data_IF_341447057761
#
_entry.id   IF_341447057761
#
_cell.length_a   1.000
_cell.length_b   1.000
_cell.length_c   1.000
_cell.angle_alpha   90.00
_cell.angle_beta   90.00
_cell.angle_gamma   90.00
#
_symmetry.space_group_name_H-M   'P 1'
#
loop_
_entity.id
_entity.type
_entity.pdbx_description
1 polymer ?
#
# COMPACT_ATOMS: atom_id res chain seq x y z
N UNK A 1 12.58 -13.66 -4.95
CA UNK A 1 12.91 -14.44 -3.22
C UNK A 1 11.82 -15.32 -3.48
N UNK A 2 12.45 -16.63 -2.64
CA UNK A 2 11.17 -17.50 -1.95
C UNK A 2 11.00 -17.22 -0.30
N UNK A 3 9.57 -17.06 -0.42
CA UNK A 3 9.43 -17.16 0.88
C UNK A 3 8.55 -17.95 1.30
N UNK A 4 8.22 -18.14 3.12
CA UNK A 4 7.70 -19.48 3.38
C UNK A 4 5.99 -19.49 3.64
N UNK A 5 5.79 -18.19 3.24
CA UNK A 5 4.19 -18.44 2.78
C UNK A 5 3.48 -18.98 1.45
N UNK A 6 2.95 -19.72 1.61
CA UNK A 6 2.37 -20.28 0.25
C UNK A 6 1.10 -19.12 -0.40
N UNK A 7 0.02 -18.74 0.58
CA UNK A 7 -0.65 -17.97 -0.07
C UNK A 7 0.12 -16.28 -0.06
N UNK A 8 0.62 -16.24 0.27
CA UNK A 8 1.63 -14.75 -0.09
C UNK A 8 2.60 -15.23 -1.51
N UNK A 9 3.07 -16.38 -1.58
CA UNK A 9 3.49 -16.34 -3.09
C UNK A 9 2.78 -16.75 -4.02
N UNK A 10 1.09 -17.19 -3.78
CA UNK A 10 0.16 -17.22 -4.99
C UNK A 10 -0.48 -15.53 -5.29
N UNK A 11 -0.02 -15.15 -4.81
CA UNK A 11 -0.94 -13.63 -4.79
C UNK A 11 0.56 -12.63 -5.11
N UNK A 12 1.56 -12.35 -4.77
CA UNK A 12 2.75 -11.68 -4.96
C UNK A 12 4.07 -12.36 -5.64
N UNK A 13 4.64 -11.63 -5.97
CA UNK A 13 6.32 -12.15 -6.51
C UNK A 13 7.18 -11.55 -6.09
N UNK A 14 8.13 -11.59 -5.27
CA UNK A 14 9.21 -11.30 -4.28
C UNK A 14 10.72 -11.32 -5.16
N UNK A 15 10.85 -9.81 -5.86
CA UNK A 15 12.11 -8.92 -6.00
C UNK A 15 12.77 -8.52 -5.21
N UNK A 16 14.09 -8.77 -5.06
CA UNK A 16 15.06 -8.20 -4.30
C UNK A 16 16.83 -8.90 -4.58
N UNK A 17 17.43 -7.48 -4.22
CA UNK A 17 19.13 -7.85 -4.48
C UNK A 17 19.64 -8.52 -3.46
N UNK A 18 18.87 -8.12 -1.81
CA UNK A 18 19.16 -8.63 -0.88
C UNK A 18 18.10 -9.56 -0.53
N UNK A 19 18.34 -11.00 0.22
CA UNK A 19 17.30 -11.73 0.43
C UNK A 19 17.28 -12.06 1.99
N UNK A 20 18.19 -11.20 2.31
CA UNK A 20 18.27 -11.47 4.71
C UNK A 20 17.59 -10.11 4.67
N UNK A 21 17.93 -9.18 3.69
CA UNK A 21 16.98 -7.79 4.04
C UNK A 21 15.25 -7.86 4.13
N UNK A 22 14.85 -8.87 2.57
CA UNK A 22 13.72 -8.86 2.45
C UNK A 22 13.41 -9.83 2.88
N UNK A 23 13.37 -10.60 3.65
CA UNK A 23 12.92 -11.45 5.01
C UNK A 23 12.95 -10.89 5.89
N UNK A 24 13.91 -9.93 6.57
CA UNK A 24 13.68 -8.98 7.98
C UNK A 24 12.30 -7.70 7.36
N UNK A 25 12.04 -7.50 5.97
CA UNK A 25 10.91 -6.38 6.11
C UNK A 25 9.86 -7.49 5.80
N UNK A 26 9.67 -8.53 5.28
CA UNK A 26 8.63 -9.53 4.80
C UNK A 26 8.16 -10.69 5.75
N UNK A 27 8.08 -10.44 7.42
CA UNK A 27 8.07 -10.92 7.73
C UNK A 27 6.34 -11.32 8.05
N UNK A 28 5.90 -12.87 8.71
CA UNK A 28 4.97 -13.58 8.19
C UNK A 28 4.16 -12.87 8.79
N UNK A 29 3.61 -11.82 9.35
CA UNK A 29 2.88 -10.86 10.18
C UNK A 29 2.63 -9.32 9.22
N UNK A 30 3.81 -9.28 8.42
CA UNK A 30 3.33 -8.64 7.61
C UNK A 30 2.79 -8.73 6.33
N UNK A 31 3.16 -10.38 5.58
CA UNK A 31 2.97 -10.69 4.55
C UNK A 31 1.81 -10.98 4.77
N UNK A 32 1.09 -11.44 5.87
CA UNK A 32 -0.66 -10.91 6.20
C UNK A 32 -1.51 -9.79 5.84
N UNK A 33 -0.69 -9.00 6.40
CA UNK A 33 -1.11 -7.45 6.43
C UNK A 33 -1.00 -7.25 5.06
N UNK A 34 -0.36 -7.35 4.25
CA UNK A 34 -0.04 -7.08 2.71
C UNK A 34 -1.36 -7.96 2.15
N UNK A 35 -1.75 -8.93 2.24
CA UNK A 35 -2.41 -10.29 1.24
C UNK A 35 -4.28 -9.16 2.04
N UNK A 36 -4.33 -9.24 3.62
CA UNK A 36 -5.60 -8.24 3.86
C UNK A 36 -5.78 -7.41 3.36
N UNK A 37 -4.66 -5.80 3.25
CA UNK A 37 -4.50 -5.05 2.82
C UNK A 37 -5.62 -5.21 1.28
N UNK A 38 -4.52 -6.37 0.48
CA UNK A 38 -5.31 -5.92 -1.28
C UNK A 38 -6.79 -6.64 -1.81
N UNK A 39 -6.66 -7.81 -0.64
CA UNK A 39 -7.97 -8.41 -0.48
C UNK A 39 -9.33 -7.12 -0.14
N UNK A 40 -8.95 -6.22 0.75
CA UNK A 40 -9.71 -5.12 1.21
C UNK A 40 -10.16 -4.23 -0.06
N UNK A 41 -8.92 -3.86 -0.33
CA UNK A 41 -8.93 -2.56 -1.70
C UNK A 41 -9.58 -3.06 -3.21
N UNK A 42 -9.83 -4.55 -2.99
CA UNK A 42 -10.31 -5.20 -4.36
C UNK A 42 -9.72 -4.67 -5.89
N UNK A 43 -7.96 -4.21 -5.53
CA UNK A 43 -7.48 -3.83 -7.00
C UNK A 43 -6.06 -4.64 -6.77
N UNK A 44 -5.57 -4.08 -8.13
CA UNK A 44 -4.21 -4.61 -8.10
C UNK A 44 -3.25 -3.82 -7.38
N UNK A 45 -2.32 -4.43 -6.14
CA UNK A 45 -1.45 -3.38 -5.37
C UNK A 45 -0.20 -3.69 -5.44
N UNK A 46 0.23 -2.73 -5.58
CA UNK A 46 2.43 -3.13 -5.35
C UNK A 46 2.87 -2.63 -4.28
N UNK A 47 3.99 -2.97 -4.33
CA UNK A 47 5.02 -2.25 -2.78
C UNK A 47 6.36 -2.51 -3.73
N UNK A 48 7.03 -1.30 -3.02
CA UNK A 48 8.48 -1.41 -3.02
C UNK A 48 8.96 -0.58 -1.70
N UNK A 49 10.14 -1.18 -1.38
CA UNK A 49 10.88 -1.00 -0.22
C UNK A 49 12.27 -0.14 -0.32
N UNK A 50 12.47 0.99 0.04
CA UNK A 50 13.24 1.81 -1.10
C UNK A 50 14.05 2.97 -0.15
N UNK A 51 15.08 3.24 0.47
CA UNK A 51 15.88 4.38 1.08
C UNK A 51 15.09 4.49 2.85
N UNK A 52 14.56 3.41 3.07
CA UNK A 52 14.26 3.59 4.51
C UNK A 52 12.15 3.78 4.38
N UNK A 53 11.44 4.18 3.36
CA UNK A 53 10.89 4.25 2.51
C UNK A 53 9.89 2.83 1.87
N UNK A 54 8.41 2.88 1.98
CA UNK A 54 7.69 2.15 1.58
C UNK A 54 7.02 3.11 0.86
N UNK A 55 6.85 2.41 -0.43
CA UNK A 55 5.98 3.15 -1.60
C UNK A 55 4.69 2.16 -1.92
N UNK A 56 3.86 2.38 -2.17
CA UNK A 56 2.50 1.94 -2.18
C UNK A 56 1.84 2.35 -3.44
N UNK A 57 1.82 1.19 -4.63
CA UNK A 57 1.57 1.59 -5.78
C UNK A 57 0.22 1.01 -6.09
N UNK A 58 -1.52 1.44 -6.29
CA UNK A 58 -2.88 0.59 -6.46
C UNK A 58 -3.05 0.93 -7.90
N UNK A 59 -3.64 -0.16 -8.55
CA UNK A 59 -4.41 0.20 -9.89
C UNK A 59 -5.65 1.22 -9.66
N UNK A 60 -6.38 1.72 -10.21
CA UNK A 60 -7.17 2.20 -9.73
C UNK A 60 -7.72 3.09 -11.69
N UNK A 61 -8.93 3.61 -11.79
CA UNK A 61 -9.78 3.79 -12.84
C UNK A 61 -10.12 5.18 -13.33
N UNK A 62 -9.63 5.79 -11.94
CA UNK A 62 -10.19 7.07 -11.45
C UNK A 62 -9.20 8.15 -11.48
N UNK A 63 -9.20 9.06 -11.90
CA UNK A 63 -8.13 10.27 -11.41
C UNK A 63 -8.39 11.08 -11.10
N UNK A 64 -7.53 11.07 -9.98
CA UNK A 64 -7.61 11.85 -8.83
C UNK A 64 -6.89 12.90 -8.52
N UNK A 65 -5.87 13.49 -9.44
CA UNK A 65 -5.01 14.23 -9.27
C UNK A 65 -5.03 15.48 -10.36
N UNK A 66 -6.45 15.15 -11.55
CA UNK A 66 -6.97 16.24 -12.39
C UNK A 66 -7.78 17.10 -11.26
N UNK A 67 -7.75 18.62 -11.76
CA UNK A 67 -8.71 19.31 -10.95
C UNK A 67 -9.90 19.49 -11.69
N UNK A 68 -11.15 19.31 -11.39
CA UNK A 68 -12.11 19.46 -11.86
C UNK A 68 -12.22 21.12 -12.30
N UNK A 69 -12.14 21.53 -13.69
CA UNK A 69 -12.17 23.09 -14.23
C UNK A 69 -13.36 23.57 -14.41
N UNK A 70 -14.42 22.04 -14.58
CA UNK A 70 -15.61 23.03 -15.27
C UNK A 70 -16.44 23.08 -13.80
N UNK A 71 -16.17 22.35 -12.71
CA UNK A 71 -17.23 22.39 -11.76
C UNK A 71 -16.45 23.07 -10.41
N UNK A 72 -17.83 23.41 -9.28
CA UNK A 72 -17.31 24.12 -8.18
C UNK A 72 -16.70 22.93 -7.54
N UNK A 73 -15.17 23.72 -6.56
CA UNK A 73 -14.63 22.42 -5.56
C UNK A 73 -15.08 22.90 -4.74
N UNK A 74 -16.42 23.52 -4.09
CA UNK A 74 -17.48 23.55 -3.06
C UNK A 74 -18.62 22.51 -3.45
N UNK A 75 -18.66 21.47 -4.27
CA UNK A 75 -19.60 20.72 -4.66
C UNK A 75 -19.44 19.70 -3.03
N UNK A 76 -20.59 19.11 -2.44
CA UNK A 76 -20.61 18.50 -1.32
C UNK A 76 -20.15 16.66 -1.76
N UNK A 77 -20.72 16.72 -3.48
CA UNK A 77 -19.67 15.09 -3.53
C UNK A 77 -18.48 15.12 -4.18
N UNK A 78 -17.52 16.09 -4.11
CA UNK A 78 -16.93 16.28 -4.68
C UNK A 78 -15.68 15.81 -3.22
N UNK A 79 -16.36 17.32 -2.09
CA UNK A 79 -15.43 16.93 -1.08
C UNK A 79 -15.53 15.86 -0.58
N UNK A 80 -16.60 14.99 -0.47
CA UNK A 80 -16.42 13.34 -0.04
C UNK A 80 -15.64 12.46 -0.47
N UNK A 81 -15.74 12.54 -2.13
CA UNK A 81 -14.83 11.96 -2.56
C UNK A 81 -13.20 11.94 -1.66
N UNK A 82 -12.83 13.48 -1.72
CA UNK A 82 -11.90 13.63 -1.81
C UNK A 82 -11.58 12.95 -0.13
N UNK A 83 -12.53 13.33 0.64
CA UNK A 83 -12.26 12.86 2.60
C UNK A 83 -11.86 11.30 2.41
N UNK A 84 -12.84 10.76 1.19
CA UNK A 84 -13.00 9.09 1.39
C UNK A 84 -11.47 8.78 1.10
N UNK A 85 -10.86 9.77 -0.19
CA UNK A 85 -9.26 9.18 -0.62
C UNK A 85 -8.54 9.33 0.12
N UNK A 86 -8.73 10.57 1.30
CA UNK A 86 -7.35 10.88 2.36
C UNK A 86 -7.71 9.23 3.34
N UNK A 87 -8.84 9.40 3.44
CA UNK A 87 -9.47 8.40 4.81
C UNK A 87 -8.34 6.86 3.94
N UNK A 88 -8.81 6.63 2.59
CA UNK A 88 -8.36 5.55 2.16
C UNK A 88 -6.39 5.64 2.24
N UNK A 89 -6.41 6.74 2.05
CA UNK A 89 -4.42 6.79 2.55
C UNK A 89 -4.05 6.77 3.49
N UNK A 90 -4.82 7.30 5.21
CA UNK A 90 -4.83 6.85 6.51
C UNK A 90 -4.91 5.45 6.82
N UNK A 91 -5.83 5.01 5.95
CA UNK A 91 -6.05 3.49 6.24
C UNK A 91 -4.87 2.55 5.78
N UNK A 92 -4.20 3.00 4.81
CA UNK A 92 -2.92 2.21 4.47
C UNK A 92 -1.84 2.24 5.97
N UNK A 93 -2.01 3.24 6.37
CA UNK A 93 -0.71 4.07 7.49
C UNK A 93 -1.11 2.61 8.45
N UNK A 94 -2.69 2.81 9.08
CA UNK A 94 -3.06 1.44 9.90
C UNK A 94 -3.01 0.30 9.47
N UNK A 95 -3.85 -0.20 8.54
CA UNK A 95 -3.71 -1.46 7.84
C UNK A 95 -2.17 -2.23 7.94
N UNK A 96 -1.34 -1.49 7.60
CA UNK A 96 0.21 -1.96 7.16
C UNK A 96 0.68 -1.96 8.60
N UNK A 97 0.16 -0.76 9.53
CA UNK A 97 0.88 -0.81 10.81
C UNK A 97 2.40 -0.22 10.92
N UNK A 98 3.02 0.74 10.03
CA UNK A 98 4.03 1.55 9.64
C UNK A 98 4.68 2.34 10.67
N UNK A 99 3.58 2.47 11.94
CA UNK A 99 3.94 3.38 12.66
C UNK A 99 5.05 2.69 13.87
N UNK A 100 5.06 1.13 13.61
CA UNK A 100 6.00 0.41 14.28
C UNK A 100 7.44 0.57 13.45
N UNK A 101 8.09 0.93 14.82
CA UNK A 101 9.62 1.29 13.92
C UNK A 101 10.17 -0.05 13.97
N UNK A 102 10.32 -0.60 13.10
CA UNK A 102 10.59 -2.03 11.79
C UNK A 102 12.00 -1.14 10.93
N UNK A 103 11.41 0.15 10.31
CA UNK A 103 12.20 0.35 8.91
C UNK A 103 13.33 1.76 9.30
N UNK A 104 13.61 1.57 9.97
CA UNK A 104 14.65 2.69 10.39
C UNK A 104 16.06 2.45 11.21
N UNK A 105 17.12 1.85 9.88
CA UNK A 105 18.31 1.41 10.44
C UNK A 105 19.04 3.25 10.31
N UNK A 106 19.18 3.06 11.42
CA UNK A 106 19.48 4.79 11.48
C UNK A 106 18.72 5.90 11.88
#
# INVERSE_FOLDING_TARGET
>A
VKLEDPEFEQEFVVYSTDQVEARYILSLAFMRRLLEFKQKTGAAVYFSFIGGEMNVGMSSTKDRFEPRIFQSLLDAAFIRELIHDLQLARGIVEDLNLNTRIWTKE
#
